data_IF_999014694435
#
_entry.id   IF_999014694435
#
_cell.length_a   1.000
_cell.length_b   1.000
_cell.length_c   1.000
_cell.angle_alpha   90.00
_cell.angle_beta   90.00
_cell.angle_gamma   90.00
#
_symmetry.space_group_name_H-M   'P 1'
#
loop_
_entity.id
_entity.type
_entity.pdbx_description
1 polymer ?
#
# COMPACT_ATOMS: atom_id res chain seq x y z
N UNK A 1 -41.65 22.34 -35.86
CA UNK A 1 -40.43 21.70 -36.35
C UNK A 1 -39.81 20.86 -35.42
N UNK A 2 -40.14 19.16 -35.28
CA UNK A 2 -39.77 18.01 -33.97
C UNK A 2 -38.15 17.99 -33.62
N UNK A 3 -38.33 18.72 -32.75
CA UNK A 3 -36.89 18.79 -32.41
C UNK A 3 -36.33 16.79 -31.91
N UNK A 4 -35.95 16.14 -32.22
CA UNK A 4 -35.36 15.01 -31.92
C UNK A 4 -34.47 14.53 -30.89
N UNK A 5 -35.07 14.27 -29.71
CA UNK A 5 -33.87 14.05 -28.68
C UNK A 5 -33.16 12.85 -29.30
N UNK A 6 -31.63 12.47 -29.54
CA UNK A 6 -31.54 11.51 -29.85
C UNK A 6 -30.82 11.52 -28.57
N UNK A 7 -31.47 9.98 -27.58
CA UNK A 7 -30.72 9.40 -26.57
C UNK A 7 -29.83 8.88 -26.98
N UNK A 8 -28.64 8.83 -26.90
CA UNK A 8 -27.36 8.12 -27.38
C UNK A 8 -27.51 7.18 -25.76
N UNK A 9 -27.99 6.25 -25.83
CA UNK A 9 -28.02 4.77 -24.81
C UNK A 9 -26.19 4.32 -24.83
N UNK A 10 -25.35 5.07 -23.96
CA UNK A 10 -24.22 5.08 -23.89
C UNK A 10 -24.40 3.14 -23.11
N UNK A 11 -24.49 2.34 -24.08
CA UNK A 11 -24.68 0.79 -23.38
C UNK A 11 -23.28 1.10 -22.28
N UNK A 12 -23.49 0.59 -20.98
CA UNK A 12 -22.19 0.31 -20.21
C UNK A 12 -22.01 -1.22 -20.90
N UNK A 13 -20.50 -1.48 -21.35
CA UNK A 13 -20.24 -2.76 -21.87
C UNK A 13 -18.89 -2.71 -20.48
N UNK A 14 -20.02 -3.78 -20.17
CA UNK A 14 -18.75 -4.37 -18.83
C UNK A 14 -18.15 -5.41 -19.44
N UNK A 15 -17.18 -4.74 -19.81
CA UNK A 15 -16.07 -6.08 -19.96
C UNK A 15 -15.58 -6.70 -18.70
N UNK A 16 -15.95 -8.21 -18.45
CA UNK A 16 -15.92 -9.26 -17.75
C UNK A 16 -13.69 -9.31 -18.10
N UNK A 17 -12.98 -8.64 -17.44
CA UNK A 17 -12.33 -9.13 -17.46
C UNK A 17 -11.94 -10.32 -16.28
N UNK A 18 -11.31 -11.20 -16.31
CA UNK A 18 -11.34 -12.10 -16.01
C UNK A 18 -9.96 -11.55 -15.22
N UNK A 19 -10.26 -11.47 -13.94
CA UNK A 19 -8.66 -10.92 -12.99
C UNK A 19 -8.42 -12.66 -12.76
N UNK A 20 -7.27 -12.55 -13.51
CA UNK A 20 -6.07 -13.81 -12.77
C UNK A 20 -5.51 -13.55 -11.85
N UNK A 21 -6.12 -14.09 -10.88
CA UNK A 21 -5.56 -14.24 -8.96
C UNK A 21 -4.36 -14.93 -8.94
N UNK A 22 -3.46 -13.92 -8.37
CA UNK A 22 -1.69 -14.91 -8.02
C UNK A 22 -1.42 -15.22 -6.71
N UNK A 23 -2.23 -16.60 -6.18
CA UNK A 23 -1.60 -17.01 -5.13
C UNK A 23 -0.52 -17.53 -5.21
N UNK A 24 0.18 -16.79 -4.06
CA UNK A 24 1.70 -17.49 -4.19
C UNK A 24 1.93 -17.91 -2.77
N UNK A 25 2.29 -19.32 -2.38
CA UNK A 25 2.75 -20.24 -1.26
C UNK A 25 4.40 -20.08 -1.29
N UNK A 26 4.76 -19.59 -0.51
CA UNK A 26 6.52 -19.28 -0.42
C UNK A 26 6.90 -19.86 1.37
N UNK A 27 8.50 -20.59 0.63
CA UNK A 27 8.74 -21.28 2.35
C UNK A 27 10.28 -21.07 1.83
N UNK A 28 10.84 -20.81 2.77
CA UNK A 28 11.88 -20.19 2.78
C UNK A 28 13.01 -20.50 4.65
N UNK A 29 14.16 -21.24 3.98
CA UNK A 29 14.85 -21.51 4.89
C UNK A 29 16.56 -20.20 5.33
N UNK A 30 16.75 -19.81 6.16
CA UNK A 30 17.41 -18.64 5.89
C UNK A 30 18.72 -18.70 6.78
N UNK A 31 19.08 -19.78 7.29
CA UNK A 31 20.34 -20.26 8.22
C UNK A 31 19.53 -21.31 9.42
N UNK A 32 20.06 -22.01 10.30
CA UNK A 32 19.94 -23.18 10.79
C UNK A 32 18.62 -22.50 11.39
N UNK A 33 17.95 -21.70 11.85
CA UNK A 33 16.89 -21.40 13.04
C UNK A 33 16.00 -20.51 12.42
N UNK A 34 16.15 -20.03 11.56
CA UNK A 34 15.20 -19.08 10.74
C UNK A 34 14.34 -19.73 9.25
N UNK A 35 13.06 -20.01 9.49
CA UNK A 35 12.62 -20.78 8.46
C UNK A 35 11.22 -19.35 8.53
N UNK A 36 11.01 -19.30 7.28
CA UNK A 36 9.76 -18.43 6.88
C UNK A 36 8.60 -19.36 6.01
N UNK A 37 7.14 -18.97 6.05
CA UNK A 37 5.91 -19.35 5.08
C UNK A 37 5.18 -18.80 5.77
N UNK A 38 5.15 -18.05 4.12
CA UNK A 38 3.73 -17.24 3.99
C UNK A 38 2.98 -17.35 2.76
N UNK A 39 1.78 -17.58 2.71
CA UNK A 39 1.27 -17.33 1.59
C UNK A 39 0.30 -15.95 1.42
N UNK A 40 0.43 -15.48 -0.28
CA UNK A 40 -0.15 -14.39 -0.55
C UNK A 40 -0.90 -14.43 -1.32
N UNK A 41 -1.79 -13.63 -1.41
CA UNK A 41 -2.90 -13.65 -2.43
C UNK A 41 -2.73 -12.02 -3.27
N UNK A 42 -2.80 -12.29 -5.00
CA UNK A 42 -2.60 -10.82 -5.39
C UNK A 42 -0.74 -9.60 -4.56
N UNK A 43 -0.47 -10.48 -3.91
CA UNK A 43 1.03 -9.79 -3.32
C UNK A 43 0.50 -9.68 -1.78
N UNK A 44 -0.87 -9.50 -1.30
CA UNK A 44 -1.13 -9.28 -0.10
C UNK A 44 -1.04 -10.63 0.77
N UNK A 45 -0.89 -10.46 1.93
CA UNK A 45 -0.77 -11.77 2.66
C UNK A 45 -2.04 -12.07 3.35
N UNK A 46 -1.89 -12.99 3.37
CA UNK A 46 -3.35 -14.47 3.77
C UNK A 46 -2.75 -14.87 5.13
N UNK A 47 -1.88 -15.40 4.91
CA UNK A 47 -1.33 -16.06 6.66
C UNK A 47 -0.27 -15.75 6.58
N UNK A 48 0.95 -15.84 7.48
CA UNK A 48 2.28 -16.42 7.92
C UNK A 48 2.11 -17.62 9.06
N UNK A 49 3.60 -18.38 9.42
CA UNK A 49 3.87 -19.35 10.42
C UNK A 49 4.49 -18.63 11.18
N UNK A 50 4.36 -18.15 12.33
CA UNK A 50 5.53 -17.96 13.66
C UNK A 50 5.74 -19.52 14.30
N UNK A 51 7.10 -19.56 14.17
CA UNK A 51 7.28 -21.17 14.49
C UNK A 51 7.77 -20.98 15.74
N UNK A 52 8.08 -19.45 16.92
CA UNK A 52 8.48 -19.76 17.47
C UNK A 52 7.34 -19.47 18.94
N UNK A 53 6.33 -19.55 18.16
CA UNK A 53 4.80 -19.41 19.27
C UNK A 53 4.09 -20.36 19.15
N UNK A 54 4.38 -21.32 17.21
CA UNK A 54 3.58 -22.18 17.15
C UNK A 54 2.43 -22.29 16.58
N UNK A 55 2.22 -21.45 15.84
CA UNK A 55 0.72 -20.89 15.23
C UNK A 55 0.73 -20.38 13.99
N UNK A 56 -0.55 -20.06 13.42
CA UNK A 56 -0.46 -19.42 11.72
C UNK A 56 -1.40 -18.00 12.39
N UNK A 57 -0.47 -16.65 11.86
CA UNK A 57 -0.97 -15.43 11.77
C UNK A 57 -1.92 -15.42 10.67
N UNK A 58 -3.49 -15.02 10.80
CA UNK A 58 -4.14 -15.15 9.61
C UNK A 58 -4.04 -13.23 9.50
N UNK A 59 -4.09 -13.11 8.27
CA UNK A 59 -4.76 -11.28 7.78
C UNK A 59 -6.17 -11.51 8.65
N UNK A 60 -6.33 -10.00 8.85
CA UNK A 60 -7.31 -9.65 10.03
C UNK A 60 -8.33 -9.70 9.16
N UNK A 61 -8.16 -8.85 7.70
CA UNK A 61 -9.16 -9.28 6.61
C UNK A 61 -9.75 -10.93 6.07
N UNK A 62 -9.19 -11.47 6.44
CA UNK A 62 -9.42 -13.17 6.11
C UNK A 62 -10.39 -13.73 6.94
N UNK A 63 -11.92 -14.13 6.72
CA UNK A 63 -13.32 -14.37 7.53
C UNK A 63 -12.60 -15.93 7.70
N UNK A 64 -13.02 -16.47 9.04
CA UNK A 64 -12.92 -17.50 10.00
C UNK A 64 -13.36 -18.42 9.31
N UNK A 65 -14.31 -18.35 8.74
CA UNK A 65 -15.25 -19.85 7.37
C UNK A 65 -13.91 -19.93 6.35
N UNK A 66 -12.69 -19.06 6.00
CA UNK A 66 -12.02 -19.73 4.53
C UNK A 66 -10.53 -19.84 5.55
N UNK A 67 -10.54 -19.83 6.89
CA UNK A 67 -8.88 -20.67 7.82
C UNK A 67 -8.97 -22.26 8.00
N UNK A 68 -8.01 -22.38 6.94
CA UNK A 68 -8.32 -23.74 7.18
C UNK A 68 -7.73 -24.66 8.42
N UNK A 69 -8.71 -24.92 8.71
CA UNK A 69 -7.62 -26.42 10.39
C UNK A 69 -6.68 -27.01 9.90
N UNK A 70 -5.55 -26.54 10.38
CA UNK A 70 -4.47 -27.59 10.74
C UNK A 70 -3.75 -27.36 9.94
N UNK A 71 -3.74 -26.04 9.26
CA UNK A 71 -2.94 -25.07 8.88
C UNK A 71 -1.57 -25.29 8.85
N UNK A 72 -1.33 -24.81 10.29
CA UNK A 72 0.14 -25.16 11.08
C UNK A 72 0.29 -26.56 10.66
N UNK A 73 0.08 -27.79 10.61
CA UNK A 73 1.13 -28.81 10.58
C UNK A 73 1.53 -29.06 9.25
N UNK A 74 0.93 -28.38 7.78
CA UNK A 74 1.29 -27.98 6.90
C UNK A 74 2.79 -27.12 6.72
N UNK A 75 2.56 -26.01 7.88
CA UNK A 75 3.82 -25.55 7.74
C UNK A 75 5.09 -26.32 8.75
N UNK A 76 4.72 -26.74 9.50
CA UNK A 76 5.88 -27.55 10.51
C UNK A 76 6.36 -28.73 9.45
N UNK A 77 5.75 -29.59 8.38
CA UNK A 77 6.14 -30.17 7.09
C UNK A 77 7.19 -29.41 6.48
N UNK A 78 6.88 -28.38 5.59
CA UNK A 78 7.64 -27.02 4.69
C UNK A 78 9.00 -26.78 5.74
N UNK A 79 8.56 -26.86 7.14
CA UNK A 79 9.92 -26.73 7.64
C UNK A 79 10.94 -27.39 7.80
N UNK A 80 10.34 -28.74 7.75
CA UNK A 80 11.31 -30.05 7.71
C UNK A 80 11.45 -30.33 6.16
N UNK A 81 10.99 -29.99 5.20
CA UNK A 81 11.50 -30.80 4.09
C UNK A 81 12.58 -29.54 3.76
N UNK A 82 12.29 -28.04 3.90
CA UNK A 82 13.56 -27.33 3.81
C UNK A 82 14.72 -27.35 4.52
N UNK A 83 14.63 -27.66 5.78
CA UNK A 83 15.73 -28.11 6.42
C UNK A 83 15.88 -29.29 5.84
N UNK A 84 15.89 -29.99 5.72
CA UNK A 84 16.14 -31.23 5.08
C UNK A 84 17.58 -30.88 3.39
N UNK A 85 16.44 -30.21 2.86
CA UNK A 85 16.74 -29.61 1.46
C UNK A 85 18.14 -28.67 1.34
N UNK A 86 18.22 -27.86 2.58
CA UNK A 86 19.35 -26.79 2.79
C UNK A 86 20.24 -27.80 3.28
N UNK A 87 20.42 -28.74 3.87
CA UNK A 87 21.56 -29.68 4.15
C UNK A 87 21.97 -30.05 2.80
N UNK A 88 21.61 -30.63 2.03
CA UNK A 88 21.84 -31.30 0.32
C UNK A 88 22.58 -30.14 -0.21
N UNK A 89 21.83 -28.42 -0.72
CA UNK A 89 22.55 -27.90 -0.89
C UNK A 89 23.51 -27.36 -0.17
N UNK A 90 23.96 -27.37 0.73
CA UNK A 90 24.93 -26.89 1.44
C UNK A 90 26.22 -27.78 0.77
N UNK A 91 26.36 -29.10 0.64
CA UNK A 91 26.95 -30.09 0.38
C UNK A 91 27.36 -30.13 -1.41
N UNK A 92 26.35 -29.18 -1.95
CA UNK A 92 26.25 -29.45 -3.66
C UNK A 92 26.92 -28.30 -3.96
N UNK A 93 28.66 -27.97 -4.31
CA UNK A 93 29.29 -27.34 -4.64
C UNK A 93 28.81 -26.36 -6.06
N UNK A 94 28.22 -26.84 -6.43
CA UNK A 94 27.90 -26.19 -7.99
C UNK A 94 26.29 -25.70 -7.95
N UNK A 95 25.81 -25.59 -6.63
CA UNK A 95 24.75 -24.51 -6.77
C UNK A 95 25.09 -23.09 -6.81
N UNK A 96 24.34 -22.57 -7.51
CA UNK A 96 25.00 -21.19 -8.18
C UNK A 96 24.22 -20.16 -6.90
N UNK A 97 25.44 -19.70 -6.28
CA UNK A 97 25.36 -18.66 -5.61
C UNK A 97 24.28 -17.71 -6.04
N UNK A 98 22.77 -17.47 -5.57
CA UNK A 98 21.84 -16.49 -6.19
C UNK A 98 22.80 -14.63 -5.90
N UNK A 99 23.04 -14.09 -6.85
CA UNK A 99 23.21 -12.69 -6.76
C UNK A 99 22.72 -12.01 -5.87
N UNK A 100 23.56 -11.55 -4.57
CA UNK A 100 22.47 -10.54 -3.92
C UNK A 100 22.43 -9.35 -4.52
N UNK A 101 21.01 -8.67 -4.10
CA UNK A 101 20.35 -7.95 -4.56
C UNK A 101 20.03 -6.70 -3.57
N UNK A 102 20.06 -5.57 -3.62
CA UNK A 102 20.60 -4.42 -2.44
C UNK A 102 19.00 -3.96 -2.37
N UNK A 103 18.49 -3.36 -1.44
CA UNK A 103 17.16 -3.07 -1.19
C UNK A 103 16.86 -1.48 -2.11
N UNK A 104 15.76 -1.47 -2.29
CA UNK A 104 15.55 0.18 -2.64
C UNK A 104 14.09 0.35 -1.62
N UNK A 105 14.61 1.66 -1.16
CA UNK A 105 13.42 1.69 0.32
C UNK A 105 13.20 3.69 -0.28
N UNK A 106 11.90 3.42 0.14
CA UNK A 106 10.72 4.58 0.12
C UNK A 106 10.08 4.85 1.39
N UNK A 107 9.99 6.24 1.88
CA UNK A 107 9.10 6.55 2.78
C UNK A 107 8.12 7.12 2.48
N UNK A 108 6.75 7.13 3.21
CA UNK A 108 5.84 7.83 3.05
C UNK A 108 4.58 7.96 4.15
N UNK A 109 3.40 8.67 4.43
CA UNK A 109 2.66 8.91 5.27
C UNK A 109 1.25 7.86 4.79
N UNK A 110 1.00 6.89 5.51
CA UNK A 110 -0.07 6.20 5.37
C UNK A 110 -1.60 7.01 4.54
N UNK A 111 -1.88 8.08 5.40
CA UNK A 111 -2.84 9.29 5.28
C UNK A 111 -2.13 10.64 5.36
N UNK A 112 -3.14 11.29 4.97
CA UNK A 112 -3.54 13.12 4.86
C UNK A 112 -2.76 13.35 6.04
N UNK A 113 -1.04 14.13 5.91
CA UNK A 113 -0.63 14.48 7.24
C UNK A 113 -1.30 16.03 7.46
N UNK A 114 -2.18 15.98 8.89
CA UNK A 114 -2.94 16.72 9.07
C UNK A 114 -2.16 17.01 10.66
N UNK A 115 -1.84 18.31 10.76
CA UNK A 115 -1.34 18.65 12.66
C UNK A 115 -2.06 17.88 13.48
N UNK A 116 -1.28 17.86 14.49
CA UNK A 116 -2.03 17.24 15.69
C UNK A 116 -2.66 15.83 15.71
N UNK A 117 -2.71 15.38 14.59
CA UNK A 117 -3.92 14.03 13.98
C UNK A 117 -2.72 13.02 14.30
N UNK A 118 -3.05 12.03 14.89
CA UNK A 118 -2.52 10.72 15.26
C UNK A 118 -2.49 10.03 12.81
N UNK A 119 -1.33 9.57 12.69
CA UNK A 119 -1.06 9.07 11.03
C UNK A 119 -0.20 8.19 11.68
N UNK A 120 0.77 7.02 10.16
CA UNK A 120 1.69 6.30 10.21
C UNK A 120 2.67 6.44 9.12
N UNK A 121 3.81 6.10 9.34
CA UNK A 121 4.82 6.31 8.51
C UNK A 121 5.12 5.08 8.40
N UNK A 122 5.19 4.83 6.59
CA UNK A 122 5.53 3.72 5.87
C UNK A 122 6.81 3.81 5.20
N UNK A 123 7.67 2.86 5.48
CA UNK A 123 9.09 2.51 5.05
C UNK A 123 8.79 1.04 4.39
N UNK A 124 8.39 1.42 2.93
CA UNK A 124 8.50 0.24 1.79
C UNK A 124 9.80 -0.13 1.44
N UNK A 125 10.20 -1.37 1.46
CA UNK A 125 11.54 -1.51 1.36
C UNK A 125 11.15 -3.18 -0.02
N UNK A 126 11.78 -3.32 -1.08
CA UNK A 126 11.77 -3.68 -2.27
C UNK A 126 12.78 -4.59 -2.79
N UNK A 127 12.48 -5.58 -3.55
CA UNK A 127 13.81 -5.92 -4.42
C UNK A 127 14.68 -6.40 -3.75
N UNK A 128 14.69 -6.62 -2.78
CA UNK A 128 16.11 -7.69 -1.77
C UNK A 128 15.99 -8.89 -1.98
N UNK A 129 17.71 -9.73 -1.84
CA UNK A 129 17.74 -10.53 -1.69
C UNK A 129 18.79 -11.08 -0.86
N UNK A 130 19.60 -11.73 0.25
CA UNK A 130 18.55 -12.43 0.70
C UNK A 130 17.49 -11.83 2.02
N UNK A 131 16.51 -12.28 1.86
CA UNK A 131 15.28 -11.83 3.00
C UNK A 131 15.72 -10.96 4.54
N UNK A 132 17.14 -11.60 5.53
CA UNK A 132 17.36 -10.83 5.84
C UNK A 132 17.50 -9.56 6.30
N UNK A 133 17.03 -8.79 6.39
CA UNK A 133 17.03 -7.49 6.90
C UNK A 133 16.76 -6.63 7.94
N UNK A 134 17.41 -5.21 8.60
CA UNK A 134 17.71 -4.83 9.74
C UNK A 134 17.11 -3.29 9.48
N UNK A 135 16.09 -2.87 10.06
CA UNK A 135 15.39 -1.27 9.78
C UNK A 135 15.19 -0.99 10.85
N UNK A 136 15.95 0.24 11.22
CA UNK A 136 16.00 1.29 12.23
C UNK A 136 15.29 2.51 11.99
N UNK A 137 14.18 3.30 13.01
CA UNK A 137 13.55 4.40 12.47
C UNK A 137 14.47 5.22 13.77
N UNK A 138 14.80 6.73 13.00
CA UNK A 138 15.08 7.90 13.37
C UNK A 138 14.11 8.80 13.85
N UNK A 139 13.65 9.91 15.11
CA UNK A 139 13.24 11.19 14.50
C UNK A 139 14.34 12.17 15.05
N UNK A 140 14.47 13.39 14.42
CA UNK A 140 15.29 14.17 14.41
C UNK A 140 16.77 14.04 15.16
N UNK A 141 17.47 12.82 14.04
CA UNK A 141 18.08 11.87 14.33
C UNK A 141 18.99 11.14 15.85
N UNK A 142 17.28 11.07 16.11
CA UNK A 142 17.06 10.15 17.77
C UNK A 142 16.30 9.23 17.28
N UNK A 143 17.54 7.90 17.44
CA UNK A 143 16.82 6.45 17.33
C UNK A 143 15.34 6.28 18.21
N UNK A 144 14.23 5.98 17.37
CA UNK A 144 12.98 5.37 18.08
C UNK A 144 13.00 4.01 17.75
N UNK A 145 12.34 3.25 19.40
CA UNK A 145 12.15 2.13 19.43
C UNK A 145 10.50 1.64 19.36
N UNK A 146 10.70 1.16 18.26
CA UNK A 146 9.31 0.71 17.88
C UNK A 146 8.94 -0.75 18.32
N UNK A 147 7.97 -0.87 19.28
CA UNK A 147 7.86 -1.98 20.10
C UNK A 147 6.97 -2.60 19.20
N UNK A 148 7.77 -4.56 19.34
CA UNK A 148 7.61 -5.57 18.09
C UNK A 148 7.88 -5.05 16.56
N UNK A 149 9.04 -4.72 16.10
CA UNK A 149 9.64 -5.11 14.93
C UNK A 149 9.61 -6.62 14.41
N UNK A 150 8.41 -7.18 14.34
CA UNK A 150 8.22 -8.44 13.55
C UNK A 150 8.93 -8.45 12.15
N UNK A 151 10.08 -8.03 11.68
CA UNK A 151 10.18 -7.46 10.36
C UNK A 151 10.13 -9.26 9.55
N UNK A 152 9.21 -8.83 8.81
CA UNK A 152 8.36 -10.07 7.51
C UNK A 152 9.09 -9.67 6.46
N UNK A 153 9.61 -10.41 5.67
CA UNK A 153 10.15 -10.46 3.83
C UNK A 153 8.87 -10.93 3.66
N UNK A 154 8.54 -10.46 2.90
CA UNK A 154 7.06 -10.73 1.64
C UNK A 154 7.82 -11.27 0.44
N UNK A 155 7.95 -12.75 -0.19
CA UNK A 155 8.67 -13.30 -1.24
C UNK A 155 7.45 -12.45 -2.43
N UNK A 156 8.47 -11.84 -3.21
CA UNK A 156 7.55 -11.90 -4.68
C UNK A 156 8.34 -12.26 -5.91
N UNK A 157 7.41 -12.49 -6.86
CA UNK A 157 7.59 -13.21 -7.90
C UNK A 157 8.68 -13.83 -9.03
N UNK A 158 9.26 -12.61 -8.68
CA UNK A 158 10.65 -12.62 -9.06
C UNK A 158 11.86 -12.94 -8.42
N UNK A 159 11.58 -13.61 -7.44
CA UNK A 159 12.16 -14.31 -6.41
C UNK A 159 13.32 -13.44 -5.61
N UNK A 160 12.51 -12.15 -5.29
CA UNK A 160 13.46 -11.04 -4.98
C UNK A 160 12.13 -10.84 -3.59
N UNK A 161 12.43 -10.50 -2.46
CA UNK A 161 11.62 -9.87 -0.96
C UNK A 161 11.04 -8.58 -0.99
N UNK A 162 10.26 -8.13 -0.73
CA UNK A 162 9.49 -6.76 -0.23
C UNK A 162 9.81 -7.23 1.64
N UNK A 163 9.13 -5.55 2.01
CA UNK A 163 8.86 -5.90 3.46
C UNK A 163 8.21 -3.88 3.92
N UNK A 164 7.71 -3.81 4.84
CA UNK A 164 7.17 -2.77 5.01
C UNK A 164 6.97 -2.94 6.68
N UNK A 165 7.62 -1.45 7.14
CA UNK A 165 8.33 -1.02 8.52
C UNK A 165 6.83 -0.07 8.75
N UNK A 166 6.57 0.27 9.75
CA UNK A 166 5.61 1.16 10.21
C UNK A 166 5.78 1.77 11.41
N UNK A 167 5.68 3.03 11.69
CA UNK A 167 5.95 3.94 12.76
C UNK A 167 5.03 4.95 12.74
N UNK A 168 4.28 4.66 14.38
CA UNK A 168 3.03 5.92 14.36
C UNK A 168 3.55 6.96 14.98
N UNK A 169 3.20 8.06 14.77
CA UNK A 169 3.71 9.16 15.14
C UNK A 169 2.53 10.68 15.19
N UNK A 170 2.74 11.50 15.68
CA UNK A 170 1.92 12.76 15.70
C UNK A 170 2.84 13.78 14.92
N UNK A 171 2.12 13.92 13.49
CA UNK A 171 2.82 15.26 12.91
C UNK A 171 3.16 16.70 13.82
N UNK A 172 4.32 17.18 13.65
CA UNK A 172 4.98 18.62 14.05
C UNK A 172 5.90 18.66 12.86
N UNK A 173 5.77 20.02 12.71
CA UNK A 173 6.05 20.71 11.54
C UNK A 173 7.67 20.94 12.06
N UNK A 174 8.21 20.35 10.67
CA UNK A 174 9.79 20.08 10.82
C UNK A 174 10.29 19.10 11.31
N UNK A 175 9.38 18.44 11.69
CA UNK A 175 10.06 16.71 12.47
C UNK A 175 10.69 16.09 11.32
N UNK A 176 11.85 15.64 11.18
CA UNK A 176 12.01 14.49 10.16
C UNK A 176 12.43 13.41 10.61
N UNK A 177 11.75 12.47 10.19
CA UNK A 177 11.94 11.03 9.72
C UNK A 177 12.77 10.40 9.44
N UNK A 178 13.79 9.28 9.57
CA UNK A 178 14.62 8.40 8.96
C UNK A 178 14.04 7.14 9.05
N UNK A 179 14.37 6.46 8.14
CA UNK A 179 14.38 4.99 8.07
C UNK A 179 15.68 4.16 7.02
N UNK A 180 16.58 3.54 8.08
CA UNK A 180 17.71 3.05 7.72
C UNK A 180 17.66 1.81 7.95
N UNK A 181 18.20 1.34 6.17
CA UNK A 181 18.29 -0.18 6.20
C UNK A 181 19.69 -0.65 5.95
N UNK A 182 19.40 -1.77 7.10
CA UNK A 182 21.12 -2.82 6.78
C UNK A 182 20.79 -4.02 6.30
N UNK A 183 21.56 -3.95 4.97
CA UNK A 183 21.20 -5.52 4.28
C UNK A 183 22.82 -6.41 3.87
N UNK A 184 22.93 -7.52 3.27
CA UNK A 184 23.66 -8.01 3.39
C UNK A 184 24.44 -7.66 1.87
N UNK A 185 23.59 -6.85 1.29
CA UNK A 185 24.04 -6.35 -0.72
C UNK A 185 24.44 -4.97 -0.22
N UNK A 186 24.38 -4.23 0.75
CA UNK A 186 24.98 -2.83 0.92
C UNK A 186 26.08 -2.60 1.35
N UNK A 187 27.17 -2.00 0.87
CA UNK A 187 28.07 -1.38 1.42
C UNK A 187 28.20 -0.87 2.75
N UNK A 188 27.22 -0.19 2.94
CA UNK A 188 26.63 1.23 4.08
C UNK A 188 25.03 0.76 4.02
N UNK A 189 24.79 1.15 5.61
CA UNK A 189 23.29 1.23 5.88
C UNK A 189 23.00 2.49 5.14
N UNK A 190 21.49 2.60 4.33
CA UNK A 190 21.38 3.26 3.79
C UNK A 190 19.90 3.92 4.08
N UNK A 191 20.13 5.30 4.76
CA UNK A 191 18.67 6.10 5.06
C UNK A 191 18.13 6.87 4.07
N UNK A 192 16.56 6.68 4.15
CA UNK A 192 15.61 7.71 3.35
C UNK A 192 15.09 8.47 4.60
N UNK A 193 15.02 9.70 3.89
CA UNK A 193 14.45 10.73 5.09
C UNK A 193 12.98 11.48 4.59
N UNK A 194 12.15 11.06 5.70
CA UNK A 194 10.90 12.32 5.20
C UNK A 194 10.62 13.13 6.23
N UNK A 195 10.05 14.48 5.67
CA UNK A 195 10.48 15.48 6.34
C UNK A 195 8.58 16.12 6.68
N UNK A 196 8.17 16.45 7.56
CA UNK A 196 6.60 17.15 7.81
C UNK A 196 6.02 18.11 7.00
N UNK A 197 5.64 17.67 5.93
CA UNK A 197 4.76 18.95 5.70
C UNK A 197 3.76 18.94 5.71
N UNK A 198 3.01 19.76 6.28
CA UNK A 198 1.39 20.46 6.95
C UNK A 198 0.96 20.56 5.87
N UNK A 199 -0.30 20.16 5.23
CA UNK A 199 -0.50 21.22 4.13
C UNK A 199 -1.93 21.85 4.64
N UNK A 200 -1.35 23.00 4.57
CA UNK A 200 -2.61 23.93 5.54
C UNK A 200 -3.46 23.62 4.29
N UNK A 201 -4.73 23.37 4.87
CA UNK A 201 -6.12 23.76 3.63
C UNK A 201 -6.04 24.93 3.48
N UNK A 202 -6.19 25.43 1.86
CA UNK A 202 -6.22 26.28 1.59
C UNK A 202 -7.88 26.49 1.40
N UNK A 203 -8.55 27.71 2.12
CA UNK A 203 -10.01 27.36 2.06
C UNK A 203 -10.45 28.46 0.69
N UNK A 204 -9.00 28.64 0.02
CA UNK A 204 -9.28 29.45 -1.33
C UNK A 204 -9.93 28.59 -2.61
N UNK A 205 -9.98 27.34 -2.88
CA UNK A 205 -10.33 26.87 -3.96
C UNK A 205 -12.04 26.84 -3.63
N UNK A 206 -12.43 26.11 -2.24
CA UNK A 206 -14.05 25.82 -2.04
C UNK A 206 -14.67 27.22 -2.02
N UNK A 207 -13.94 28.25 -1.70
CA UNK A 207 -14.51 29.54 -1.63
C UNK A 207 -15.09 30.14 -3.10
N UNK A 208 -13.57 30.50 -4.15
CA UNK A 208 -13.87 30.73 -5.41
C UNK A 208 -14.77 29.37 -5.67
N UNK A 209 -15.10 28.26 -5.60
CA UNK A 209 -16.33 27.31 -6.38
C UNK A 209 -17.65 27.65 -5.83
N UNK A 210 -17.84 28.23 -4.44
CA UNK A 210 -18.73 28.76 -3.91
C UNK A 210 -19.61 29.47 -4.09
N UNK A 211 -18.30 30.63 -4.95
CA UNK A 211 -18.92 32.15 -5.28
C UNK A 211 -18.93 31.98 -7.00
N UNK A 212 -18.32 31.32 -7.42
CA UNK A 212 -18.38 31.05 -9.05
C UNK A 212 -20.24 30.28 -9.09
N UNK A 213 -20.65 28.93 -8.47
CA UNK A 213 -21.76 28.41 -8.17
C UNK A 213 -22.58 29.33 -8.37
N UNK A 214 -22.80 30.15 -7.31
CA UNK A 214 -23.90 31.33 -6.52
C UNK A 214 -23.79 32.27 -7.61
N UNK A 215 -22.72 32.65 -8.61
CA UNK A 215 -22.89 33.60 -9.35
C UNK A 215 -23.47 33.06 -10.84
N UNK A 216 -23.04 31.68 -10.99
CA UNK A 216 -23.76 30.79 -12.24
C UNK A 216 -25.06 30.68 -11.89
N UNK A 217 -25.99 30.24 -10.57
CA UNK A 217 -26.94 30.01 -10.56
C UNK A 217 -28.08 31.36 -10.99
N UNK A 218 -27.11 32.23 -10.60
CA UNK A 218 -27.91 33.63 -10.14
C UNK A 218 -28.21 33.79 -11.35
N UNK A 219 -27.00 34.16 -12.29
CA UNK A 219 -27.12 34.39 -14.08
C UNK A 219 -28.13 33.69 -15.01
N UNK A 220 -28.29 32.01 -14.84
CA UNK A 220 -28.84 31.50 -14.82
C UNK A 220 -30.30 31.95 -14.89
N UNK A 221 -30.90 32.17 -13.71
CA UNK A 221 -32.39 32.13 -12.91
C UNK A 221 -32.58 34.00 -13.83
N UNK A 222 -31.36 34.90 -13.49
CA UNK A 222 -32.07 36.49 -14.64
C UNK A 222 -31.92 35.75 -15.98
N UNK A 223 -31.23 35.58 -16.80
CA UNK A 223 -31.27 34.70 -17.93
C UNK A 223 -32.79 34.09 -18.27
N UNK A 224 -33.07 32.79 -17.61
CA UNK A 224 -34.51 32.77 -17.93
C UNK A 224 -35.50 33.80 -17.36
N UNK A 225 -35.58 34.70 -16.51
CA UNK A 225 -36.50 35.49 -16.39
C UNK A 225 -36.59 36.16 -17.47
N UNK A 226 -35.68 37.21 -18.29
CA UNK A 226 -35.51 37.76 -19.21
C UNK A 226 -36.09 37.71 -20.54
N UNK A 227 -35.86 35.84 -20.37
CA UNK A 227 -35.87 34.88 -21.97
C UNK A 227 -37.59 35.29 -22.11
N UNK A 228 -38.15 34.42 -21.21
CA UNK A 228 -39.78 34.28 -20.60
C UNK A 228 -40.35 35.76 -20.93
N UNK A 229 -39.82 37.35 -20.26
CA UNK A 229 -40.32 38.35 -20.32
C UNK A 229 -40.18 38.63 -21.36
N UNK A 230 -39.12 38.18 -22.23
CA UNK A 230 -39.25 38.91 -23.74
C UNK A 230 -40.00 37.91 -24.69
N UNK A 231 -40.29 36.78 -24.67
CA UNK A 231 -41.18 36.36 -25.40
C UNK A 231 -42.64 36.75 -25.34
N UNK A 232 -43.12 37.11 -23.72
CA UNK A 232 -44.18 37.74 -23.78
C UNK A 232 -44.60 39.04 -24.47
N UNK A 233 -43.49 39.34 -24.23
CA UNK A 233 -43.48 40.96 -25.04
C UNK A 233 -43.71 40.59 -26.85
N UNK A 234 -43.23 39.59 -27.07
CA UNK A 234 -43.24 39.86 -28.44
C UNK A 234 -44.87 38.87 -28.91
N UNK A 235 -45.13 38.35 -27.85
CA UNK A 235 -46.32 37.60 -28.34
C UNK A 235 -47.46 39.01 -27.88
N UNK A 236 -47.38 39.72 -27.15
CA UNK A 236 -48.18 41.38 -27.06
C UNK A 236 -48.31 42.11 -28.53
N UNK A 237 -47.10 41.93 -29.37
CA UNK A 237 -47.13 43.33 -30.66
C UNK A 237 -47.51 42.20 -31.48
N UNK A 238 -47.49 40.87 -31.57
CA UNK A 238 -48.15 39.93 -33.22
C UNK A 238 -49.33 39.59 -32.68
N UNK A 239 -50.36 39.97 -32.05
CA UNK A 239 -51.89 39.74 -32.22
C UNK A 239 -52.50 40.94 -32.28
#
# INVERSE_FOLDING_TARGET
MYFKIVLVFMGAVCIYAQRIHELCHAHGCFDSSNTQLCLTLDGEEVYHADFKRGVLHWESKIPTTFRVPYAYKYAVYYQSVCRRDMYKWKQDKSATTKTKQAPEAIIYPKDEVIKDEENTLICFINHFFPPTINIKWTKNDIEVTVEDLFIKSIPTPDGTFHVFSTLDFVPDEGDIYGCTVEHKALEEPQTKFWEVEINETTIGPAVFCGLGLSLGLLGFAAGTFFFVKGKHYQSILVG
#
